data_IF_996327639783
#
_entry.id   IF_996327639783
#
_cell.length_a   1.000
_cell.length_b   1.000
_cell.length_c   1.000
_cell.angle_alpha   90.00
_cell.angle_beta   90.00
_cell.angle_gamma   90.00
#
_symmetry.space_group_name_H-M   'P 1'
#
loop_
_entity.id
_entity.type
_entity.pdbx_description
1 polymer ?
#
# COMPACT_ATOMS: atom_id res chain seq x y z
N UNK A 1 -4.18 21.44 3.04
CA UNK A 1 -4.80 19.85 2.89
C UNK A 1 -4.37 19.56 1.75
N UNK A 2 -5.01 18.00 1.36
CA UNK A 2 -5.22 17.29 0.34
C UNK A 2 -6.63 17.01 0.12
N UNK A 3 -6.77 16.80 -1.40
CA UNK A 3 -8.29 16.04 -1.62
C UNK A 3 -8.18 15.39 -3.04
N UNK A 4 -8.62 14.33 -2.67
CA UNK A 4 -8.77 12.86 -4.27
C UNK A 4 -9.80 12.44 -4.10
N UNK A 5 -9.97 12.71 -5.45
CA UNK A 5 -11.21 12.30 -6.25
C UNK A 5 -11.37 11.05 -6.86
N UNK A 6 -12.27 9.78 -6.50
CA UNK A 6 -11.69 8.56 -7.25
C UNK A 6 -13.49 8.87 -8.20
N UNK A 7 -13.14 8.93 -9.36
CA UNK A 7 -14.33 8.85 -10.38
C UNK A 7 -14.47 7.18 -11.31
N UNK A 8 -15.52 6.91 -10.94
CA UNK A 8 -15.96 5.08 -11.83
C UNK A 8 -16.38 6.01 -12.82
N UNK A 9 -15.92 6.06 -14.34
CA UNK A 9 -16.35 5.93 -15.41
C UNK A 9 -16.16 4.71 -16.95
N UNK A 10 -17.42 4.74 -17.70
CA UNK A 10 -17.16 3.89 -18.28
C UNK A 10 -15.41 2.95 -19.14
N UNK A 11 -14.86 4.14 -19.15
CA UNK A 11 -13.09 3.78 -19.63
C UNK A 11 -12.29 3.37 -18.29
N UNK A 12 -12.93 3.08 -16.89
CA UNK A 12 -12.39 2.80 -16.00
C UNK A 12 -12.23 3.79 -14.69
N UNK A 13 -11.51 3.37 -13.83
CA UNK A 13 -11.51 4.17 -12.65
C UNK A 13 -10.32 4.96 -12.63
N UNK A 14 -10.50 6.80 -12.70
CA UNK A 14 -9.89 7.45 -12.69
C UNK A 14 -9.67 8.21 -11.33
N UNK A 15 -8.60 8.74 -11.16
CA UNK A 15 -8.01 9.27 -9.54
C UNK A 15 -8.18 10.94 -10.17
N UNK A 16 -8.25 12.04 -9.14
CA UNK A 16 -8.12 13.20 -9.30
C UNK A 16 -7.62 13.78 -8.03
N UNK A 17 -6.17 14.08 -7.95
CA UNK A 17 -5.72 14.68 -6.64
C UNK A 17 -5.01 16.26 -6.79
N UNK A 18 -6.02 16.94 -5.61
CA UNK A 18 -5.30 18.29 -5.38
C UNK A 18 -5.33 19.19 -4.24
N UNK A 19 -4.66 20.02 -4.25
CA UNK A 19 -4.53 21.04 -3.11
C UNK A 19 -6.14 21.39 -2.82
N UNK A 20 -6.68 21.53 -1.38
CA UNK A 20 -8.16 21.89 -1.13
C UNK A 20 -7.84 22.65 0.37
N UNK A 21 -8.36 23.65 0.99
CA UNK A 21 -8.65 24.43 2.15
C UNK A 21 -9.81 23.37 2.69
N UNK A 22 -9.24 24.11 4.40
CA UNK A 22 -9.79 23.13 5.04
C UNK A 22 -11.78 23.30 5.13
N UNK A 23 -12.09 24.41 4.52
CA UNK A 23 -13.59 24.49 4.55
C UNK A 23 -13.82 23.73 3.67
N UNK A 24 -13.51 23.31 2.23
CA UNK A 24 -13.50 22.51 1.09
C UNK A 24 -13.70 21.28 1.19
N UNK A 25 -12.55 20.90 2.45
CA UNK A 25 -12.51 19.21 2.82
C UNK A 25 -13.98 19.47 4.12
N UNK A 26 -14.54 20.31 4.75
CA UNK A 26 -15.09 20.02 5.71
C UNK A 26 -16.53 19.44 5.10
N UNK A 27 -16.61 20.87 4.05
CA UNK A 27 -18.56 20.07 2.92
C UNK A 27 -18.12 19.08 2.46
N UNK A 28 -16.53 18.99 2.00
CA UNK A 28 -17.19 17.42 1.41
C UNK A 28 -17.07 16.27 2.05
N UNK A 29 -16.37 16.51 3.30
CA UNK A 29 -17.13 15.64 4.46
C UNK A 29 -18.36 15.50 5.02
N UNK A 30 -19.00 16.55 5.26
CA UNK A 30 -20.29 16.65 5.47
C UNK A 30 -21.61 15.69 4.92
N UNK A 31 -20.88 15.15 3.41
CA UNK A 31 -21.83 14.52 2.61
C UNK A 31 -22.92 15.34 1.95
N UNK A 32 -22.99 16.63 2.01
CA UNK A 32 -23.96 17.35 1.38
C UNK A 32 -24.58 16.80 -0.21
N UNK A 33 -23.59 16.51 -0.77
CA UNK A 33 -24.52 15.10 -1.50
C UNK A 33 -23.40 13.77 -1.55
N UNK A 34 -24.34 12.76 -1.76
CA UNK A 34 -23.75 11.25 -2.16
C UNK A 34 -23.23 10.88 -3.24
N UNK A 35 -22.41 11.39 -3.41
CA UNK A 35 -21.13 10.63 -4.78
C UNK A 35 -20.69 9.57 -5.33
N UNK A 36 -20.52 9.10 -3.58
CA UNK A 36 -19.40 7.58 -3.70
C UNK A 36 -20.65 6.23 -3.71
N UNK A 37 -21.07 5.88 -4.54
CA UNK A 37 -21.70 4.50 -4.72
C UNK A 37 -21.25 3.12 -5.55
N UNK A 38 -20.38 2.39 -4.73
CA UNK A 38 -19.41 1.12 -5.25
C UNK A 38 -20.23 0.76 -6.75
N UNK A 39 -19.56 0.71 -7.71
CA UNK A 39 -20.09 0.00 -9.10
C UNK A 39 -21.22 0.89 -10.13
N UNK A 40 -21.28 2.18 -9.61
CA UNK A 40 -22.30 3.10 -10.08
C UNK A 40 -21.11 3.84 -11.33
N UNK A 41 -21.40 3.81 -12.41
CA UNK A 41 -21.12 5.21 -13.48
C UNK A 41 -21.39 6.01 -12.69
N UNK A 42 -20.36 6.95 -13.48
CA UNK A 42 -20.19 8.29 -12.57
C UNK A 42 -20.48 8.62 -11.37
N UNK A 43 -20.01 7.69 -10.79
CA UNK A 43 -20.01 7.61 -9.02
C UNK A 43 -18.35 8.84 -8.95
N UNK A 44 -18.73 9.49 -7.80
CA UNK A 44 -17.43 10.05 -7.32
C UNK A 44 -16.74 10.29 -5.68
N UNK A 45 -16.02 9.15 -5.32
CA UNK A 45 -15.75 9.07 -4.09
C UNK A 45 -14.76 10.58 -3.51
N UNK A 46 -15.68 11.51 -2.98
CA UNK A 46 -14.42 12.51 -2.42
C UNK A 46 -13.87 12.07 -1.00
N UNK A 47 -12.42 12.29 -1.12
CA UNK A 47 -11.63 11.94 0.70
C UNK A 47 -10.67 13.12 0.46
N UNK A 48 -10.57 13.43 1.80
CA UNK A 48 -8.86 14.40 2.25
C UNK A 48 -8.19 13.79 3.70
N UNK A 49 -7.02 14.65 3.38
CA UNK A 49 -5.97 14.04 4.14
C UNK A 49 -5.43 15.90 4.85
N UNK A 50 -5.02 15.86 6.05
CA UNK A 50 -4.22 16.89 6.35
C UNK A 50 -2.72 16.36 6.72
N UNK A 51 -2.25 15.15 6.48
CA UNK A 51 -0.97 14.68 6.53
C UNK A 51 0.17 15.25 5.16
N UNK A 52 1.21 15.82 5.50
CA UNK A 52 1.67 16.09 4.65
C UNK A 52 2.17 14.91 3.62
N UNK A 53 2.58 15.19 2.57
CA UNK A 53 2.53 13.86 1.51
C UNK A 53 1.57 12.66 1.29
N UNK A 54 0.56 12.71 2.14
CA UNK A 54 -0.37 12.03 1.97
C UNK A 54 -1.35 12.04 0.43
N UNK A 55 -0.65 12.26 -0.48
CA UNK A 55 -1.32 12.26 -1.56
C UNK A 55 -0.18 11.28 -2.47
N UNK A 56 1.07 11.16 -2.03
CA UNK A 56 2.68 10.59 -1.97
C UNK A 56 2.22 9.57 -2.79
N UNK A 57 3.49 9.09 -4.08
CA UNK A 57 3.62 7.77 -4.53
C UNK A 57 3.81 6.75 -3.29
N UNK A 58 2.38 5.81 -3.31
CA UNK A 58 2.39 4.44 -2.50
C UNK A 58 3.73 4.11 -2.43
N UNK A 59 4.71 4.37 -0.82
CA UNK A 59 6.08 3.21 -0.81
C UNK A 59 6.30 2.10 -1.27
N UNK A 60 6.56 1.76 -2.30
CA UNK A 60 7.48 0.16 -2.74
C UNK A 60 6.99 -0.56 -1.35
N UNK A 61 6.20 -1.69 -1.14
CA UNK A 61 6.25 -2.56 0.20
C UNK A 61 7.63 -3.44 -0.22
N UNK A 62 8.56 -2.69 1.14
CA UNK A 62 9.32 -3.91 0.58
C UNK A 62 9.21 -5.12 0.56
N UNK A 63 9.42 -5.94 0.03
CA UNK A 63 9.02 -7.26 0.26
C UNK A 63 9.42 -7.80 1.20
N UNK A 64 8.74 -8.31 2.12
CA UNK A 64 8.88 -9.04 3.13
C UNK A 64 10.25 -9.98 3.28
N UNK A 65 10.97 -9.65 3.96
CA UNK A 65 12.31 -10.72 3.68
C UNK A 65 12.48 -11.85 4.64
N UNK A 66 11.09 -12.31 4.19
CA UNK A 66 10.98 -13.78 4.94
C UNK A 66 11.66 -14.55 4.13
N UNK A 67 12.91 -14.68 3.63
CA UNK A 67 13.47 -15.74 3.30
C UNK A 67 14.48 -15.24 4.35
N UNK A 68 14.42 -15.15 5.47
CA UNK A 68 15.84 -15.40 6.29
C UNK A 68 16.04 -17.03 6.16
N UNK A 69 17.25 -17.33 5.50
CA UNK A 69 17.89 -18.01 5.55
C UNK A 69 18.67 -18.67 6.69
N UNK A 70 17.72 -19.94 7.37
CA UNK A 70 17.83 -20.53 8.88
C UNK A 70 19.46 -20.75 9.05
N UNK A 71 19.88 -19.67 9.92
CA UNK A 71 21.50 -20.24 10.22
C UNK A 71 21.96 -21.50 10.26
N UNK A 72 20.80 -22.39 11.20
CA UNK A 72 21.08 -23.41 11.63
C UNK A 72 21.19 -24.73 10.80
N UNK A 73 20.66 -24.67 9.57
CA UNK A 73 20.63 -25.54 8.73
C UNK A 73 21.91 -25.41 7.59
N UNK A 74 22.71 -24.68 7.49
CA UNK A 74 23.47 -24.56 7.00
C UNK A 74 24.69 -25.11 8.16
N UNK A 75 24.52 -24.76 9.32
CA UNK A 75 25.65 -25.02 10.15
C UNK A 75 25.58 -27.06 10.49
N UNK A 76 24.53 -27.56 10.80
CA UNK A 76 24.11 -28.79 10.68
C UNK A 76 24.91 -29.33 9.77
N UNK A 77 24.68 -29.14 8.55
CA UNK A 77 25.23 -29.79 7.22
C UNK A 77 26.88 -29.12 7.05
N UNK A 78 27.27 -28.60 7.89
CA UNK A 78 28.33 -28.66 8.06
C UNK A 78 29.62 -29.24 8.57
N UNK A 79 28.97 -29.01 9.88
CA UNK A 79 29.15 -30.67 10.87
C UNK A 79 28.66 -31.78 10.42
N UNK A 80 27.71 -32.49 9.78
CA UNK A 80 27.58 -33.71 9.54
C UNK A 80 28.72 -33.78 8.45
N UNK A 81 29.35 -33.15 7.57
CA UNK A 81 30.15 -33.50 6.17
C UNK A 81 31.60 -33.65 7.13
N UNK A 82 31.95 -32.97 8.63
CA UNK A 82 33.01 -32.90 8.72
C UNK A 82 33.21 -34.11 9.55
N UNK A 83 32.22 -34.71 10.24
CA UNK A 83 32.05 -35.66 11.12
C UNK A 83 32.21 -36.94 9.96
N UNK A 84 31.78 -36.62 8.68
CA UNK A 84 31.53 -38.12 7.79
C UNK A 84 33.39 -37.92 7.57
N UNK A 85 33.80 -36.92 6.67
CA UNK A 85 35.57 -36.74 6.68
C UNK A 85 36.24 -37.75 7.86
N UNK A 86 36.00 -37.06 8.73
CA UNK A 86 37.05 -38.06 10.10
C UNK A 86 36.17 -39.58 10.67
N UNK A 87 35.11 -40.01 10.11
CA UNK A 87 35.06 -41.34 9.76
C UNK A 87 35.32 -42.02 8.93
N UNK A 88 35.90 -41.31 7.73
CA UNK A 88 36.49 -41.79 7.06
C UNK A 88 38.41 -41.85 6.31
N UNK A 89 38.72 -41.08 7.35
CA UNK A 89 40.20 -41.05 7.77
C UNK A 89 41.10 -42.27 8.17
#
# INVERSE_FOLDING_TARGET
MCQKEVMEQSAGIMYRKSCASSAACLIASAGYQSFCSPGKLNSVCISCCNTPLCNGPRPKKRGSSASAIRPGLLTTLLFFHLALCLAHC
#
